data_IF_174781005044
#
_entry.id   IF_174781005044
#
_cell.length_a   1.000
_cell.length_b   1.000
_cell.length_c   1.000
_cell.angle_alpha   90.00
_cell.angle_beta   90.00
_cell.angle_gamma   90.00
#
_symmetry.space_group_name_H-M   'P 1'
#
loop_
_entity.id
_entity.type
_entity.pdbx_description
1 polymer ?
#
# COMPACT_ATOMS: atom_id res chain seq x y z
N UNK A 1 35.87 -12.90 34.83
CA UNK A 1 34.72 -12.49 34.23
C UNK A 1 33.50 -13.33 33.43
N UNK A 2 32.51 -13.31 34.63
CA UNK A 2 31.48 -13.99 33.78
C UNK A 2 30.39 -13.61 32.65
N UNK A 3 29.56 -14.44 31.78
CA UNK A 3 29.03 -13.93 30.97
C UNK A 3 27.96 -12.56 31.26
N UNK A 4 27.55 -13.09 32.41
CA UNK A 4 26.55 -12.06 33.00
C UNK A 4 27.09 -10.57 33.12
N UNK A 5 28.24 -10.62 33.63
CA UNK A 5 29.16 -9.01 33.87
C UNK A 5 29.41 -8.34 32.88
N UNK A 6 29.90 -9.28 31.66
CA UNK A 6 29.93 -9.20 30.04
C UNK A 6 28.79 -8.68 29.40
N UNK A 7 27.01 -8.66 29.37
CA UNK A 7 26.11 -8.62 29.39
C UNK A 7 25.68 -6.98 29.88
N UNK A 8 25.73 -7.32 31.31
CA UNK A 8 25.87 -5.69 32.27
C UNK A 8 26.40 -4.74 31.74
N UNK A 9 27.88 -4.98 31.37
CA UNK A 9 28.88 -3.88 30.65
C UNK A 9 28.22 -3.37 29.55
N UNK A 10 28.12 -4.46 28.62
CA UNK A 10 27.59 -4.15 27.15
C UNK A 10 25.93 -3.41 27.24
N UNK A 11 25.33 -3.58 28.45
CA UNK A 11 23.73 -2.70 28.51
C UNK A 11 24.18 -1.89 29.40
N UNK A 12 25.26 -1.47 30.09
CA UNK A 12 25.67 0.20 30.57
C UNK A 12 26.17 0.69 29.44
N UNK A 13 26.84 0.27 28.44
CA UNK A 13 27.60 1.10 27.79
C UNK A 13 26.35 1.44 26.06
N UNK A 14 25.63 0.58 25.98
CA UNK A 14 24.39 1.08 25.44
C UNK A 14 23.58 2.22 26.00
N UNK A 15 23.47 1.78 26.85
CA UNK A 15 22.93 3.24 27.69
C UNK A 15 23.63 4.08 27.72
N UNK A 16 24.54 4.64 28.24
CA UNK A 16 25.45 5.65 28.01
C UNK A 16 25.29 6.03 26.64
N UNK A 17 25.66 5.55 25.32
CA UNK A 17 25.15 5.89 24.19
C UNK A 17 23.86 6.52 24.13
N UNK A 18 23.09 6.07 23.99
CA UNK A 18 21.83 6.46 23.96
C UNK A 18 21.27 7.29 24.89
N UNK A 19 22.05 7.57 25.42
CA UNK A 19 21.47 9.12 26.81
C UNK A 19 22.55 10.12 25.56
N UNK A 20 23.80 9.56 25.97
CA UNK A 20 24.50 11.32 25.10
C UNK A 20 24.04 11.43 23.77
N UNK A 21 23.37 10.40 22.99
CA UNK A 21 22.69 10.80 21.62
C UNK A 21 21.27 11.54 21.71
N UNK A 22 20.69 11.14 22.48
CA UNK A 22 19.66 11.94 23.27
C UNK A 22 19.77 13.46 23.71
N UNK A 23 21.13 13.63 24.64
CA UNK A 23 21.46 15.03 24.86
C UNK A 23 21.42 15.77 24.06
N UNK A 24 22.57 14.37 22.78
CA UNK A 24 23.19 15.83 22.30
C UNK A 24 22.29 16.44 20.74
N UNK A 25 21.31 15.74 20.42
CA UNK A 25 20.13 15.33 19.92
C UNK A 25 19.23 16.70 20.30
N UNK A 26 18.67 16.75 21.64
CA UNK A 26 17.93 18.13 22.29
C UNK A 26 19.57 19.58 22.28
N UNK A 27 20.31 19.31 22.13
CA UNK A 27 21.29 20.21 22.15
C UNK A 27 21.49 20.93 21.01
N UNK A 28 21.06 20.57 19.82
CA UNK A 28 21.28 20.22 18.35
C UNK A 28 19.67 21.14 17.98
N UNK A 29 18.86 20.60 18.21
CA UNK A 29 17.21 20.81 18.52
C UNK A 29 17.28 22.37 19.02
N UNK A 30 17.69 22.54 20.51
CA UNK A 30 17.88 23.80 21.54
C UNK A 30 18.66 24.74 20.36
N UNK A 31 19.42 24.16 19.69
CA UNK A 31 20.64 25.53 19.28
C UNK A 31 19.81 25.90 18.22
N UNK A 32 19.18 25.10 17.13
CA UNK A 32 18.54 25.41 16.01
C UNK A 32 16.92 26.00 16.34
N UNK A 33 16.28 25.71 17.36
CA UNK A 33 15.68 26.68 18.00
C UNK A 33 16.09 27.78 18.07
N UNK A 34 16.81 28.45 18.79
CA UNK A 34 17.60 29.59 18.97
C UNK A 34 17.60 30.31 17.89
N UNK A 35 18.19 30.19 17.19
CA UNK A 35 18.44 30.21 15.61
C UNK A 35 17.57 30.47 15.18
N UNK A 36 16.48 30.13 14.55
CA UNK A 36 15.30 30.53 14.25
C UNK A 36 14.24 31.83 14.95
N UNK A 37 14.58 31.38 17.14
CA UNK A 37 14.12 32.65 16.74
C UNK A 37 14.66 33.99 16.99
N UNK A 38 16.24 34.09 16.67
CA UNK A 38 16.88 35.20 16.52
C UNK A 38 16.89 35.31 15.23
N UNK A 39 16.22 34.57 14.06
CA UNK A 39 16.42 35.09 13.01
C UNK A 39 15.30 35.69 12.22
N UNK A 40 13.80 35.36 13.30
CA UNK A 40 12.17 36.06 13.62
C UNK A 40 12.50 37.37 13.78
N UNK A 41 13.48 37.47 15.51
CA UNK A 41 13.78 38.65 16.01
C UNK A 41 14.20 39.95 14.90
N UNK A 42 14.81 39.62 14.17
CA UNK A 42 15.95 40.46 13.03
C UNK A 42 14.74 40.33 12.22
N UNK A 43 13.48 40.18 11.89
CA UNK A 43 12.37 40.03 10.97
C UNK A 43 11.15 41.01 11.42
N UNK A 44 10.97 41.52 12.64
CA UNK A 44 10.80 42.51 13.08
C UNK A 44 8.84 42.20 13.04
N UNK A 45 8.52 41.11 13.04
CA UNK A 45 7.49 40.38 12.63
C UNK A 45 7.15 39.47 13.95
N UNK A 46 6.29 39.08 14.39
CA UNK A 46 6.15 38.15 15.72
C UNK A 46 5.33 37.27 14.46
N UNK A 47 6.46 35.63 14.08
CA UNK A 47 5.72 34.62 13.47
C UNK A 47 4.19 34.52 13.13
N UNK A 48 4.00 34.08 12.07
CA UNK A 48 2.76 33.82 12.36
C UNK A 48 2.27 32.20 12.03
N UNK A 49 2.15 31.61 13.37
CA UNK A 49 2.74 30.43 12.78
C UNK A 49 0.86 29.61 12.61
N UNK A 50 -0.09 30.73 12.41
CA UNK A 50 -1.29 29.99 11.64
C UNK A 50 -1.38 29.45 10.42
N UNK A 51 -0.20 30.09 9.61
CA UNK A 51 0.10 29.20 8.30
C UNK A 51 0.68 28.18 8.22
N UNK A 52 1.47 28.13 9.07
CA UNK A 52 1.98 26.73 9.01
C UNK A 52 1.54 25.50 9.97
N UNK A 53 0.13 26.00 10.61
CA UNK A 53 -0.52 25.00 11.16
C UNK A 53 -1.12 24.59 9.97
N UNK A 54 -1.62 25.61 9.04
CA UNK A 54 -3.25 24.87 8.47
C UNK A 54 -2.44 24.35 6.81
N UNK A 55 -0.88 24.78 6.84
CA UNK A 55 -0.15 23.98 5.84
C UNK A 55 0.06 22.43 6.54
N UNK A 56 0.60 22.18 7.67
CA UNK A 56 0.48 20.89 8.33
C UNK A 56 -1.13 20.25 8.61
N UNK A 57 -2.00 20.68 8.67
CA UNK A 57 -3.83 20.52 7.72
C UNK A 57 -3.97 19.79 6.65
N UNK A 58 -3.56 20.78 5.61
CA UNK A 58 -3.56 20.33 4.26
C UNK A 58 -3.10 19.19 3.92
N UNK A 59 -1.39 18.98 4.21
CA UNK A 59 -0.58 18.03 3.95
C UNK A 59 -1.52 16.70 4.75
N UNK A 60 -1.67 16.95 5.89
CA UNK A 60 -2.68 15.54 6.54
C UNK A 60 -4.05 15.17 5.67
N UNK A 61 -4.35 15.79 5.22
CA UNK A 61 -5.76 15.74 4.66
C UNK A 61 -5.30 15.13 3.43
N UNK A 62 -4.51 15.56 2.43
CA UNK A 62 -4.12 14.98 1.45
C UNK A 62 -3.99 13.46 1.65
N UNK A 63 -2.71 13.49 2.55
CA UNK A 63 -2.22 11.82 3.18
C UNK A 63 -3.24 10.93 3.01
N UNK A 64 -4.25 11.59 3.88
CA UNK A 64 -5.45 10.77 4.11
C UNK A 64 -6.07 10.00 2.99
N UNK A 65 -6.37 11.54 1.99
CA UNK A 65 -7.05 11.33 0.67
C UNK A 65 -6.17 10.48 -0.33
N UNK A 66 -5.00 10.65 -0.35
CA UNK A 66 -3.75 9.40 -1.03
C UNK A 66 -4.20 7.94 -0.66
N UNK A 67 -4.31 7.73 0.99
CA UNK A 67 -4.25 6.65 1.05
C UNK A 67 -5.72 5.77 0.83
N UNK A 68 -6.36 6.54 0.84
CA UNK A 68 -8.25 6.23 0.98
C UNK A 68 -7.88 5.58 -1.02
N UNK A 69 -7.66 6.67 -1.65
CA UNK A 69 -7.44 6.33 -3.02
C UNK A 69 -6.34 5.04 -3.77
N UNK A 70 -5.41 5.14 -3.01
CA UNK A 70 -4.82 3.77 -2.49
C UNK A 70 -5.85 2.69 -2.76
N UNK A 71 -6.17 2.64 -1.30
CA UNK A 71 -7.01 1.42 -0.80
C UNK A 71 -8.56 1.43 -1.77
N UNK A 72 -8.94 2.26 -2.26
CA UNK A 72 -10.01 1.39 -3.43
C UNK A 72 -9.31 0.98 -4.80
N UNK A 73 -8.30 2.03 -5.17
CA UNK A 73 -7.48 1.24 -6.08
C UNK A 73 -7.48 -0.53 -6.13
N UNK A 74 -6.76 -1.00 -4.98
CA UNK A 74 -6.63 -2.72 -4.73
C UNK A 74 -7.62 -2.91 -4.58
N UNK A 75 -9.15 -2.58 -4.08
CA UNK A 75 -10.49 -3.48 -3.94
C UNK A 75 -10.60 -3.23 -5.45
N UNK A 76 -10.83 -1.90 -6.38
CA UNK A 76 -10.68 -1.88 -8.11
C UNK A 76 -10.22 -3.12 -8.20
N UNK A 77 -8.83 -3.35 -8.58
CA UNK A 77 -8.17 -4.64 -9.07
C UNK A 77 -8.30 -6.10 -8.43
N UNK A 78 -9.02 -6.15 -7.15
CA UNK A 78 -9.55 -7.32 -6.60
C UNK A 78 -10.56 -7.63 -7.37
N UNK A 79 -11.63 -6.78 -7.43
CA UNK A 79 -13.20 -7.03 -7.86
C UNK A 79 -12.82 -7.23 -9.24
N UNK A 80 -12.03 -6.70 -10.20
CA UNK A 80 -11.45 -6.72 -11.37
C UNK A 80 -11.23 -8.44 -11.53
N UNK A 81 -10.44 -8.92 -11.15
CA UNK A 81 -9.98 -10.78 -10.80
C UNK A 81 -11.07 -11.12 -10.50
N UNK A 82 -11.88 -10.74 -9.24
CA UNK A 82 -13.41 -11.90 -9.03
C UNK A 82 -14.25 -11.68 -10.55
N UNK A 83 -14.22 -11.12 -11.00
CA UNK A 83 -15.45 -10.55 -12.20
C UNK A 83 -14.61 -11.71 -13.37
N UNK A 84 -13.49 -11.59 -13.60
CA UNK A 84 -12.39 -12.24 -14.43
C UNK A 84 -12.47 -13.89 -14.49
N UNK A 85 -12.34 -14.22 -13.01
CA UNK A 85 -12.61 -15.29 -12.85
C UNK A 85 -13.99 -16.52 -13.16
N UNK A 86 -15.16 -14.98 -12.57
CA UNK A 86 -16.53 -15.92 -12.82
C UNK A 86 -16.80 -15.38 -14.59
N UNK A 87 -16.46 -14.68 -14.90
CA UNK A 87 -16.49 -14.85 -16.29
C UNK A 87 -16.14 -16.05 -16.88
N UNK A 88 -14.59 -16.58 -16.90
CA UNK A 88 -14.05 -17.44 -17.37
C UNK A 88 -14.84 -19.11 -16.81
N UNK A 89 -15.49 -18.94 -15.65
CA UNK A 89 -16.48 -20.00 -14.85
C UNK A 89 -17.76 -20.10 -15.75
N UNK A 90 -18.38 -18.62 -16.24
CA UNK A 90 -19.32 -18.68 -17.06
C UNK A 90 -19.06 -19.53 -18.85
N UNK A 91 -17.71 -18.53 -19.00
CA UNK A 91 -17.63 -19.57 -20.17
C UNK A 91 -17.60 -21.07 -20.60
N UNK A 92 -16.52 -21.66 -18.91
CA UNK A 92 -16.46 -23.08 -19.34
C UNK A 92 -17.75 -24.01 -19.03
N UNK A 93 -18.73 -23.05 -18.47
CA UNK A 93 -20.10 -23.97 -18.07
C UNK A 93 -20.76 -23.57 -19.20
N UNK A 94 -21.22 -22.59 -20.04
CA UNK A 94 -21.48 -22.75 -21.51
C UNK A 94 -20.78 -23.60 -22.58
N UNK A 95 -19.59 -23.58 -22.57
CA UNK A 95 -18.68 -24.80 -23.25
C UNK A 95 -19.54 -26.31 -22.95
N UNK A 96 -19.17 -26.35 -21.90
CA UNK A 96 -19.26 -28.04 -21.47
C UNK A 96 -21.00 -27.79 -21.88
N UNK A 97 -21.71 -26.92 -21.73
CA UNK A 97 -23.24 -27.63 -21.88
C UNK A 97 -23.53 -27.77 -23.45
N UNK A 98 -22.56 -26.56 -24.43
CA UNK A 98 -22.67 -26.84 -25.64
C UNK A 98 -22.51 -28.43 -25.95
N UNK A 99 -21.33 -29.02 -25.41
CA UNK A 99 -20.66 -29.93 -25.79
C UNK A 99 -21.67 -30.94 -25.56
N UNK A 100 -22.51 -31.23 -24.16
CA UNK A 100 -23.30 -31.89 -23.60
C UNK A 100 -24.72 -32.07 -24.64
N UNK A 101 -24.83 -30.90 -24.87
CA UNK A 101 -26.25 -30.87 -25.89
C UNK A 101 -25.14 -31.12 -27.54
N UNK A 102 -24.62 -31.05 -27.82
CA UNK A 102 -24.32 -31.41 -29.27
C UNK A 102 -23.86 -33.28 -29.40
N UNK A 103 -23.29 -34.00 -28.14
CA UNK A 103 -23.57 -34.89 -27.92
C UNK A 103 -25.06 -35.76 -28.08
N UNK A 104 -25.82 -35.37 -27.02
CA UNK A 104 -26.32 -35.70 -26.95
C UNK A 104 -28.20 -35.98 -28.19
N UNK A 105 -28.14 -34.54 -28.95
CA UNK A 105 -28.64 -34.22 -29.82
C UNK A 105 -28.41 -34.40 -31.43
N UNK A 106 -27.16 -34.79 -31.79
CA UNK A 106 -26.72 -34.56 -32.86
C UNK A 106 -25.08 -35.67 -32.98
N UNK A 107 -24.94 -36.61 -31.79
CA UNK A 107 -23.84 -37.25 -32.35
C UNK A 107 -22.87 -36.64 -32.77
N UNK A 108 -22.60 -35.69 -32.12
CA UNK A 108 -21.37 -34.95 -32.87
C UNK A 108 -19.98 -35.44 -32.05
N UNK A 109 -18.90 -34.91 -32.56
CA UNK A 109 -17.38 -35.71 -31.96
C UNK A 109 -17.41 -34.34 -31.39
N UNK A 110 -16.69 -34.44 -30.01
CA UNK A 110 -16.39 -33.70 -28.59
C UNK A 110 -15.81 -31.80 -29.35
N UNK A 111 -14.49 -32.54 -30.33
CA UNK A 111 -13.48 -31.62 -30.98
C UNK A 111 -14.74 -30.31 -31.72
N UNK A 112 -14.94 -31.43 -32.23
CA UNK A 112 -15.86 -30.48 -33.43
C UNK A 112 -17.09 -29.41 -32.86
N UNK A 113 -17.50 -29.80 -31.58
CA UNK A 113 -18.53 -29.12 -30.84
C UNK A 113 -17.71 -28.15 -29.94
N UNK A 114 -16.32 -28.21 -29.82
CA UNK A 114 -15.51 -27.21 -29.01
C UNK A 114 -15.17 -25.95 -29.44
N UNK A 115 -14.91 -26.66 -30.93
CA UNK A 115 -14.38 -25.50 -31.78
C UNK A 115 -15.57 -24.62 -32.22
N UNK A 116 -17.06 -25.28 -32.62
CA UNK A 116 -17.87 -24.02 -33.01
C UNK A 116 -18.38 -23.26 -31.49
N UNK A 117 -18.32 -23.99 -30.59
CA UNK A 117 -18.67 -22.88 -29.10
C UNK A 117 -17.43 -21.78 -29.12
N UNK A 118 -16.14 -22.04 -29.03
CA UNK A 118 -15.15 -21.33 -29.37
C UNK A 118 -15.25 -19.90 -30.35
N UNK A 119 -15.58 -20.28 -31.77
CA UNK A 119 -15.79 -19.60 -32.59
C UNK A 119 -16.88 -18.35 -32.12
N UNK A 120 -18.12 -19.36 -32.00
CA UNK A 120 -19.25 -18.34 -31.24
C UNK A 120 -19.08 -17.77 -29.97
N UNK A 121 -18.27 -17.70 -29.11
CA UNK A 121 -17.83 -17.32 -27.87
C UNK A 121 -16.91 -16.05 -27.77
N UNK A 122 -16.00 -16.15 -29.30
CA UNK A 122 -14.74 -15.21 -29.68
C UNK A 122 -13.72 -15.56 -28.57
N UNK A 123 -13.46 -17.05 -28.32
CA UNK A 123 -12.46 -17.52 -27.09
C UNK A 123 -11.62 -17.92 -28.14
N UNK A 124 -10.23 -18.08 -27.60
CA UNK A 124 -9.29 -19.11 -28.53
C UNK A 124 -9.06 -20.17 -27.69
N UNK A 125 -9.37 -21.30 -28.11
CA UNK A 125 -8.71 -22.63 -27.72
C UNK A 125 -7.17 -22.92 -27.53
#
# INVERSE_FOLDING_TARGET
MNDNEKMRAGAERLHQFATGYARGAMDVTNALTRHCEEAFADLGEEPDWSDVSRHAGLVAERDEARAEAADLGRRLEEKERELDETRQHLIKGVLLEVVRLGRERFELAGDGIAELAAEKFGVTL
#
